data_IF_803958628824
#
_entry.id   IF_803958628824
#
_cell.length_a   1.000
_cell.length_b   1.000
_cell.length_c   1.000
_cell.angle_alpha   90.00
_cell.angle_beta   90.00
_cell.angle_gamma   90.00
#
_symmetry.space_group_name_H-M   'P 1'
#
loop_
_entity.id
_entity.type
_entity.pdbx_description
1 polymer ?
#
# COMPACT_ATOMS: atom_id res chain seq x y z
N UNK A 1 21.31 -18.30 -6.88
CA UNK A 1 19.77 -17.94 -6.74
C UNK A 1 19.00 -16.78 -6.82
N UNK A 2 18.22 -16.32 -7.24
CA UNK A 2 17.22 -15.57 -7.98
C UNK A 2 16.31 -15.17 -7.18
N UNK A 3 15.59 -13.73 -6.54
CA UNK A 3 14.09 -13.69 -5.26
C UNK A 3 13.44 -13.24 -6.83
N UNK A 4 12.05 -13.68 -6.80
CA UNK A 4 11.11 -13.29 -7.53
C UNK A 4 9.39 -13.50 -6.90
N UNK A 5 8.22 -12.67 -7.29
CA UNK A 5 7.44 -12.67 -6.84
C UNK A 5 7.30 -11.84 -5.28
N UNK A 6 7.99 -10.57 -5.16
CA UNK A 6 8.05 -9.85 -4.02
C UNK A 6 6.57 -9.64 -3.65
N UNK A 7 6.23 -9.84 -2.17
CA UNK A 7 4.98 -9.31 -1.82
C UNK A 7 5.10 -8.90 0.07
N UNK A 8 4.73 -7.96 -0.18
CA UNK A 8 4.36 -6.93 1.53
C UNK A 8 2.99 -7.56 1.86
N UNK A 9 2.73 -7.76 3.43
CA UNK A 9 1.37 -8.62 3.51
C UNK A 9 0.97 -9.32 2.69
N UNK A 10 1.43 -10.32 2.10
CA UNK A 10 0.79 -11.33 1.21
C UNK A 10 0.75 -10.77 -0.10
N UNK A 11 0.69 -9.31 -0.39
CA UNK A 11 0.25 -8.86 -1.51
C UNK A 11 0.93 -8.30 -2.61
N UNK A 12 0.96 -7.91 -3.75
CA UNK A 12 1.87 -7.68 -4.54
C UNK A 12 1.43 -6.33 -4.79
N UNK A 13 2.74 -5.10 -4.30
CA UNK A 13 2.47 -3.71 -4.78
C UNK A 13 1.13 -3.02 -3.82
N UNK A 14 0.89 -3.64 -2.81
CA UNK A 14 0.00 -2.45 -2.27
C UNK A 14 -0.35 -1.72 -1.96
N UNK A 15 -1.64 -0.68 -1.96
CA UNK A 15 -2.01 0.30 -1.72
C UNK A 15 -2.82 0.49 -0.06
N UNK A 16 -2.23 1.39 0.57
CA UNK A 16 -3.63 1.23 2.20
C UNK A 16 -3.06 0.10 3.35
N UNK A 17 -2.13 0.31 2.79
CA UNK A 17 -2.18 -0.83 4.04
C UNK A 17 -1.94 0.09 5.78
N UNK A 18 -2.81 -0.72 6.26
CA UNK A 18 -2.91 -0.17 7.77
C UNK A 18 -1.97 -0.42 9.32
N UNK A 19 -1.33 -1.25 8.66
CA UNK A 19 -0.69 -1.99 9.89
C UNK A 19 1.08 -1.01 9.73
N UNK A 20 1.12 -0.60 10.61
CA UNK A 20 2.93 0.20 10.73
C UNK A 20 3.99 -0.37 10.79
N UNK A 21 4.07 -1.99 10.51
CA UNK A 21 5.26 -3.15 10.58
C UNK A 21 4.42 -3.63 9.76
N UNK A 22 4.73 -3.62 8.14
CA UNK A 22 4.56 -4.59 6.86
C UNK A 22 5.40 -5.60 7.22
N UNK A 23 5.25 -6.44 7.03
CA UNK A 23 5.72 -7.88 6.73
C UNK A 23 6.24 -7.97 5.25
N UNK A 24 7.35 -8.80 5.07
CA UNK A 24 7.98 -8.93 3.40
C UNK A 24 7.74 -9.99 3.21
N UNK A 25 7.55 -10.51 2.08
CA UNK A 25 8.20 -12.32 1.45
C UNK A 25 7.90 -12.43 -0.10
N UNK A 26 8.89 -13.23 -0.47
CA UNK A 26 9.41 -13.44 -2.02
C UNK A 26 9.58 -14.61 -1.61
N UNK A 27 9.60 -15.52 -3.53
CA UNK A 27 9.98 -16.60 -3.80
C UNK A 27 11.40 -16.52 -4.24
N UNK A 28 12.09 -17.64 -3.91
CA UNK A 28 13.12 -18.04 -4.50
C UNK A 28 13.48 -19.24 -5.30
N UNK A 29 14.15 -18.75 -6.81
CA UNK A 29 14.38 -19.66 -8.03
C UNK A 29 15.85 -19.93 -8.16
N UNK A 30 16.25 -20.84 -8.11
CA UNK A 30 17.52 -21.43 -8.02
C UNK A 30 17.80 -22.86 -9.82
N UNK A 31 18.71 -22.73 -10.21
CA UNK A 31 19.22 -23.58 -10.99
C UNK A 31 19.48 -25.29 -10.34
N UNK A 32 20.15 -24.77 -9.51
CA UNK A 32 20.95 -26.31 -8.55
C UNK A 32 19.91 -26.80 -7.93
N UNK A 33 19.54 -28.09 -7.94
CA UNK A 33 18.91 -28.54 -7.00
C UNK A 33 19.96 -28.56 -5.81
N UNK A 34 18.80 -28.48 -4.26
CA UNK A 34 19.29 -28.50 -3.28
C UNK A 34 19.74 -27.28 -2.72
N UNK A 35 19.43 -26.48 -3.69
CA UNK A 35 20.17 -24.86 -3.43
C UNK A 35 19.26 -24.54 -2.23
N UNK A 36 19.56 -23.52 -0.74
CA UNK A 36 19.02 -22.72 -0.10
C UNK A 36 19.48 -21.50 0.43
N UNK A 37 18.74 -20.47 0.40
CA UNK A 37 19.11 -19.46 1.49
C UNK A 37 19.69 -20.14 2.94
N UNK A 38 20.81 -19.30 3.12
CA UNK A 38 21.86 -18.72 4.50
C UNK A 38 21.15 -17.54 4.59
N UNK A 39 21.09 -16.75 4.49
CA UNK A 39 20.96 -15.49 4.85
C UNK A 39 20.07 -14.45 3.87
N UNK A 40 19.33 -13.37 4.31
CA UNK A 40 18.55 -12.01 3.49
C UNK A 40 19.73 -10.81 3.87
N UNK A 41 19.02 -10.03 2.99
CA UNK A 41 19.47 -8.30 3.20
C UNK A 41 18.12 -7.96 2.39
N UNK A 42 17.05 -6.61 3.43
CA UNK A 42 16.29 -5.77 2.90
C UNK A 42 16.99 -4.89 2.98
N UNK A 43 16.09 -3.59 1.84
CA UNK A 43 16.76 -2.46 2.00
C UNK A 43 14.97 -2.08 1.70
N UNK A 44 14.76 -0.65 2.34
CA UNK A 44 13.43 -0.34 2.14
C UNK A 44 13.94 1.29 1.95
N UNK A 45 13.27 2.66 1.03
CA UNK A 45 13.30 3.86 0.59
C UNK A 45 12.35 4.59 0.33
N UNK A 46 12.32 6.00 0.68
CA UNK A 46 11.11 6.33 0.72
C UNK A 46 10.74 7.15 -1.04
N UNK A 47 12.32 6.70 -2.06
CA UNK A 47 11.66 6.54 -3.34
C UNK A 47 12.46 5.57 -4.39
N UNK A 48 12.16 5.57 -5.55
CA UNK A 48 12.93 4.14 -6.10
C UNK A 48 14.45 4.66 -6.23
N UNK A 49 14.90 5.99 -6.80
CA UNK A 49 15.86 6.22 -6.81
C UNK A 49 17.03 6.20 -6.12
N UNK A 50 16.32 6.17 -4.57
CA UNK A 50 17.43 6.06 -3.19
C UNK A 50 17.67 4.64 -3.33
N UNK A 51 16.56 3.93 -3.51
CA UNK A 51 17.33 2.14 -3.61
C UNK A 51 18.60 2.02 -4.94
N UNK A 52 18.46 2.65 -5.54
CA UNK A 52 19.77 2.55 -7.04
C UNK A 52 20.69 3.01 -6.70
N UNK A 53 20.68 3.84 -5.80
CA UNK A 53 21.91 4.83 -5.37
C UNK A 53 22.26 3.89 -3.96
N UNK A 54 22.00 2.61 -3.29
CA UNK A 54 21.91 2.04 -2.24
C UNK A 54 21.55 2.55 -0.72
N UNK A 55 21.32 4.21 -0.84
CA UNK A 55 20.77 4.90 0.36
C UNK A 55 19.80 4.81 1.03
N UNK A 56 18.84 3.65 1.26
CA UNK A 56 17.98 3.07 1.64
C UNK A 56 17.45 3.41 3.17
N UNK A 57 16.95 5.14 2.92
CA UNK A 57 17.18 6.25 3.83
C UNK A 57 16.14 5.77 4.89
N UNK A 58 15.42 4.45 4.48
CA UNK A 58 14.04 4.15 5.91
C UNK A 58 14.64 2.82 6.62
N UNK A 59 15.55 1.92 5.59
CA UNK A 59 16.15 0.82 6.37
C UNK A 59 16.85 -0.11 5.42
N UNK A 60 17.85 -0.49 6.02
CA UNK A 60 18.66 -1.70 5.72
C UNK A 60 18.96 -2.86 6.83
N UNK A 61 18.42 -4.18 6.78
CA UNK A 61 18.81 -5.23 8.03
C UNK A 61 19.91 -5.47 8.10
N UNK A 62 21.01 -5.47 7.04
CA UNK A 62 22.36 -5.34 6.64
C UNK A 62 21.79 -7.26 6.82
N UNK A 63 23.10 -8.00 6.51
CA UNK A 63 23.29 -9.34 6.13
C UNK A 63 22.51 -10.47 7.37
N UNK A 64 21.29 -10.48 7.56
CA UNK A 64 21.21 -11.28 8.29
C UNK A 64 20.82 -13.07 8.06
N UNK A 65 22.05 -13.64 8.50
CA UNK A 65 21.57 -14.90 9.15
C UNK A 65 20.88 -15.68 9.33
N UNK A 66 19.71 -16.02 8.45
CA UNK A 66 18.46 -16.76 8.38
C UNK A 66 18.05 -17.17 7.12
N UNK A 67 17.35 -18.41 7.24
CA UNK A 67 16.19 -19.24 6.09
C UNK A 67 15.50 -18.53 5.78
N UNK A 68 14.47 -17.45 5.93
CA UNK A 68 13.42 -17.34 6.61
C UNK A 68 13.27 -16.51 5.12
N UNK A 69 12.09 -16.48 4.66
CA UNK A 69 12.00 -15.96 3.05
C UNK A 69 10.19 -15.29 2.98
N UNK A 70 9.66 -15.66 4.42
CA UNK A 70 8.12 -15.14 4.15
C UNK A 70 8.13 -14.45 5.67
N UNK A 71 6.95 -13.61 5.71
CA UNK A 71 6.56 -12.58 6.47
C UNK A 71 7.88 -11.98 7.61
N UNK A 72 8.66 -11.55 7.08
CA UNK A 72 10.15 -10.53 7.47
C UNK A 72 9.43 -9.32 7.59
N UNK A 73 9.06 -8.82 9.04
CA UNK A 73 8.96 -7.84 9.61
C UNK A 73 10.03 -6.48 9.01
N UNK A 74 9.21 -5.78 8.62
CA UNK A 74 9.98 -4.11 8.51
C UNK A 74 10.85 -3.79 9.91
N UNK A 75 12.16 -3.74 9.49
CA UNK A 75 12.87 -3.26 11.37
C UNK A 75 13.34 -1.84 10.98
N UNK A 76 12.60 -0.88 10.34
CA UNK A 76 13.61 0.44 9.85
C UNK A 76 12.47 1.67 10.97
N UNK A 77 12.84 2.49 10.40
CA UNK A 77 12.31 3.84 10.53
C UNK A 77 10.64 4.09 10.91
N UNK A 78 10.36 4.23 11.83
CA UNK A 78 8.47 4.24 12.14
C UNK A 78 8.27 4.88 10.49
N UNK A 79 6.73 4.44 9.91
CA UNK A 79 6.48 4.58 8.82
C UNK A 79 5.05 5.73 9.31
N UNK A 80 5.01 6.32 8.16
CA UNK A 80 3.76 7.41 8.23
C UNK A 80 2.88 7.24 7.34
N UNK A 81 1.70 7.90 8.04
CA UNK A 81 0.29 7.35 6.82
C UNK A 81 0.30 8.18 5.25
N UNK A 82 -0.35 7.50 4.38
CA UNK A 82 0.27 7.61 2.85
C UNK A 82 1.65 7.76 2.88
N UNK A 83 3.12 7.31 3.29
CA UNK A 83 3.80 7.27 2.97
C UNK A 83 4.14 5.66 1.90
N UNK A 84 4.75 6.49 0.95
CA UNK A 84 5.14 5.73 -0.28
C UNK A 84 6.84 4.98 0.32
N UNK A 85 6.72 3.09 -0.19
CA UNK A 85 8.12 2.92 0.28
C UNK A 85 8.27 1.96 -0.91
N UNK A 86 9.31 1.84 -1.65
CA UNK A 86 10.17 0.90 -2.55
C UNK A 86 11.07 0.30 -1.56
N UNK A 87 11.21 -1.10 -1.85
CA UNK A 87 12.05 -2.17 -0.97
C UNK A 87 12.39 -3.47 -2.05
N UNK A 88 13.69 -4.14 -1.59
CA UNK A 88 14.21 -4.90 -2.80
C UNK A 88 15.01 -5.67 -1.78
N UNK A 89 15.20 -6.95 -2.01
CA UNK A 89 16.13 -7.93 -1.52
C UNK A 89 17.02 -8.92 -2.16
N UNK A 90 17.76 -8.97 -1.42
CA UNK A 90 18.98 -10.14 -1.85
C UNK A 90 19.12 -11.18 -0.91
N UNK A 91 19.92 -12.62 -1.22
CA UNK A 91 20.01 -13.38 -0.19
C UNK A 91 21.24 -14.18 -0.62
N UNK A 92 21.56 -14.49 0.48
CA UNK A 92 23.13 -15.64 0.19
C UNK A 92 22.55 -17.06 -0.16
N UNK A 93 22.79 -17.84 -1.15
CA UNK A 93 23.22 -19.36 -1.38
C UNK A 93 23.76 -20.24 0.39
N UNK A 94 24.07 -21.27 -0.04
CA UNK A 94 24.47 -22.48 0.32
C UNK A 94 26.14 -22.62 0.39
N UNK A 95 26.55 -21.85 -0.26
CA UNK A 95 28.49 -21.44 -0.60
C UNK A 95 28.48 -20.28 -0.33
N UNK A 96 27.90 -19.26 0.58
CA UNK A 96 27.80 -17.95 1.11
C UNK A 96 27.74 -16.88 -0.08
N UNK A 97 27.49 -17.10 -1.09
CA UNK A 97 27.66 -16.65 -2.48
C UNK A 97 25.92 -15.46 -2.28
N UNK A 98 26.79 -14.04 -2.55
CA UNK A 98 25.35 -12.85 -2.61
C UNK A 98 24.37 -13.53 -3.93
N UNK A 99 22.96 -13.48 -4.27
CA UNK A 99 22.38 -13.13 -5.50
C UNK A 99 22.56 -11.73 -6.13
N UNK A 100 21.91 -11.37 -7.21
CA UNK A 100 21.70 -10.34 -7.27
C UNK A 100 20.51 -9.75 -6.61
N UNK A 101 20.29 -8.22 -6.37
CA UNK A 101 19.47 -7.49 -5.74
C UNK A 101 18.04 -7.84 -6.77
N UNK A 102 16.48 -8.51 -6.46
CA UNK A 102 15.76 -7.76 -7.02
C UNK A 102 15.71 -6.66 -7.35
N UNK A 103 14.04 -6.75 -8.52
CA UNK A 103 13.87 -5.85 -8.89
C UNK A 103 13.26 -5.58 -7.94
N UNK A 104 12.80 -3.69 -7.74
CA UNK A 104 12.30 -2.85 -6.26
C UNK A 104 10.77 -3.31 -6.46
N UNK A 105 10.10 -3.89 -5.54
CA UNK A 105 8.64 -3.70 -5.47
C UNK A 105 7.87 -2.77 -4.31
N UNK A 106 7.02 -2.19 -4.08
CA UNK A 106 6.78 -1.16 -3.90
C UNK A 106 5.64 -1.37 -2.22
N UNK A 107 4.93 -0.63 -2.05
CA UNK A 107 3.62 -0.49 -1.19
C UNK A 107 3.72 0.69 -0.60
N UNK A 108 2.07 1.32 -0.39
CA UNK A 108 2.20 2.18 0.59
C UNK A 108 1.32 2.35 1.36
N UNK A 109 1.52 3.23 2.68
CA UNK A 109 1.03 3.23 3.90
C UNK A 109 -0.82 3.77 3.78
N UNK A 110 -1.45 3.46 4.69
CA UNK A 110 -2.71 3.89 4.48
C UNK A 110 -2.92 5.16 5.25
N UNK A 111 -4.06 5.06 6.05
CA UNK A 111 -4.89 6.25 7.36
C UNK A 111 -3.97 5.22 8.63
N UNK A 112 -3.04 5.44 9.43
CA UNK A 112 -2.36 5.00 10.09
C UNK A 112 -3.33 4.71 11.63
N UNK A 113 -3.54 6.54 12.04
CA UNK A 113 -3.89 6.97 12.88
C UNK A 113 -5.67 7.73 12.49
N UNK A 114 -6.48 7.68 13.68
CA UNK A 114 -7.81 8.49 13.50
C UNK A 114 -7.81 9.59 12.92
N UNK A 115 -6.72 10.48 13.67
CA UNK A 115 -6.73 12.13 13.49
C UNK A 115 -6.45 12.37 12.21
N UNK A 116 -5.65 10.95 11.13
CA UNK A 116 -5.36 11.22 9.85
C UNK A 116 -6.95 11.57 9.05
N UNK A 117 -7.85 10.98 9.55
CA UNK A 117 -8.65 11.53 8.78
C UNK A 117 -9.46 12.34 9.18
N UNK A 118 -9.63 13.15 8.33
CA UNK A 118 -10.16 14.19 7.97
C UNK A 118 -11.93 14.01 7.87
N UNK A 119 -12.11 12.91 6.80
CA UNK A 119 -13.58 12.91 6.51
C UNK A 119 -14.31 12.33 7.78
N UNK A 120 -15.60 12.92 7.58
CA UNK A 120 -16.76 12.78 8.87
C UNK A 120 -17.76 11.59 7.85
N UNK A 121 -18.50 11.00 8.82
CA UNK A 121 -19.17 9.59 8.38
C UNK A 121 -20.73 10.61 7.73
N UNK A 122 -21.49 10.49 6.70
CA UNK A 122 -22.59 11.51 5.99
C UNK A 122 -23.18 10.09 5.99
N UNK A 123 -24.73 10.58 5.89
CA UNK A 123 -25.43 9.43 5.14
C UNK A 123 -26.72 9.94 5.31
N UNK A 124 -28.26 9.76 5.44
CA UNK A 124 -29.41 9.96 5.39
C UNK A 124 -29.63 10.78 6.76
N UNK A 125 -28.99 10.38 7.66
CA UNK A 125 -29.26 10.62 9.03
C UNK A 125 -30.28 10.05 10.00
N UNK A 126 -30.44 9.50 11.35
CA UNK A 126 -31.09 8.75 12.06
C UNK A 126 -32.73 9.55 11.81
N UNK A 127 -32.88 10.33 11.41
CA UNK A 127 -34.16 11.68 11.57
C UNK A 127 -34.82 11.25 10.26
N UNK A 128 -34.29 10.82 9.52
CA UNK A 128 -34.84 10.34 8.05
C UNK A 128 -35.81 9.47 8.00
N UNK A 129 -37.11 10.10 7.68
CA UNK A 129 -38.58 9.11 7.90
C UNK A 129 -38.90 8.42 6.79
N UNK A 130 -37.92 8.30 5.51
CA UNK A 130 -37.88 7.84 4.36
C UNK A 130 -37.60 6.17 4.17
N UNK A 131 -37.79 5.08 2.92
CA UNK A 131 -37.40 4.24 2.84
C UNK A 131 -35.81 4.52 3.11
N UNK A 132 -35.72 3.68 4.46
CA UNK A 132 -34.22 3.61 4.76
C UNK A 132 -34.03 2.50 3.97
N UNK A 133 -34.12 1.53 2.93
CA UNK A 133 -33.96 0.11 2.21
C UNK A 133 -33.32 0.56 0.88
N UNK A 134 -33.66 2.20 0.60
CA UNK A 134 -33.24 2.48 -0.90
C UNK A 134 -31.86 3.46 -0.42
N UNK A 135 -31.14 2.71 -1.54
CA UNK A 135 -29.48 3.20 -1.69
C UNK A 135 -29.34 4.33 -1.89
N UNK A 136 -28.99 5.28 -0.55
CA UNK A 136 -28.89 7.22 -1.03
C UNK A 136 -27.75 6.89 -2.06
N UNK A 137 -28.03 7.94 -3.36
CA UNK A 137 -26.78 8.23 -4.56
C UNK A 137 -26.45 9.68 -3.45
N UNK A 138 -24.75 9.66 -2.90
CA UNK A 138 -24.35 10.61 -2.73
C UNK A 138 -23.52 11.45 -3.80
N UNK A 139 -23.22 12.40 -4.14
CA UNK A 139 -22.69 12.83 -5.28
C UNK A 139 -21.96 14.67 -4.56
N UNK A 140 -20.86 14.96 -4.51
CA UNK A 140 -20.34 16.06 -4.26
C UNK A 140 -19.29 16.49 -5.40
N UNK A 141 -19.45 17.88 -5.76
CA UNK A 141 -18.43 18.32 -6.72
C UNK A 141 -17.01 18.91 -6.58
N UNK A 142 -16.03 19.02 -6.56
CA UNK A 142 -15.00 19.66 -6.30
C UNK A 142 -14.24 20.20 -7.87
N UNK A 143 -13.60 21.24 -7.81
CA UNK A 143 -12.77 21.69 -8.84
C UNK A 143 -11.14 21.42 -8.56
N UNK A 144 -10.62 21.07 -9.34
CA UNK A 144 -9.15 20.47 -9.32
C UNK A 144 -8.56 22.12 -10.01
N UNK A 145 -7.83 22.65 -8.75
CA UNK A 145 -6.96 23.56 -9.24
C UNK A 145 -5.72 23.81 -10.40
N UNK A 146 -5.57 22.20 -10.57
CA UNK A 146 -4.64 21.90 -11.54
C UNK A 146 -4.82 20.45 -11.81
N UNK A 147 -4.80 20.33 -13.24
CA UNK A 147 -5.42 19.12 -14.04
C UNK A 147 -4.15 18.26 -14.24
N UNK A 148 -3.22 18.50 -13.82
CA UNK A 148 -1.96 17.78 -14.13
C UNK A 148 -0.80 17.26 -13.08
N UNK A 149 -1.70 17.28 -11.53
CA UNK A 149 -1.45 17.35 -10.32
C UNK A 149 -2.05 16.01 -9.59
N UNK A 150 -2.90 15.33 -10.36
CA UNK A 150 -4.01 13.86 -10.35
C UNK A 150 -2.52 13.05 -10.61
N UNK A 151 -2.35 12.32 -9.30
CA UNK A 151 -1.08 11.35 -9.10
C UNK A 151 -1.76 10.28 -8.90
N UNK A 152 -2.71 10.53 -8.08
CA UNK A 152 -3.53 9.24 -7.17
C UNK A 152 -5.22 9.62 -7.61
N UNK A 153 -5.74 8.42 -7.34
CA UNK A 153 -7.60 8.22 -7.26
C UNK A 153 -7.29 7.05 -6.71
N UNK A 154 -8.10 7.08 -5.14
CA UNK A 154 -8.54 6.11 -4.53
C UNK A 154 -9.77 5.70 -4.25
N UNK A 155 -10.44 4.58 -4.36
CA UNK A 155 -11.58 3.72 -4.47
C UNK A 155 -11.68 3.64 -3.04
N UNK A 156 -12.67 4.62 -2.45
CA UNK A 156 -12.96 3.62 -0.97
C UNK A 156 -14.37 2.48 -0.65
N UNK A 157 -14.32 1.55 -0.02
CA UNK A 157 -15.01 0.91 0.88
C UNK A 157 -15.87 1.26 1.85
N UNK A 158 -17.11 1.45 1.68
CA UNK A 158 -18.18 1.13 2.59
C UNK A 158 -18.35 -0.17 3.22
N UNK A 159 -19.18 -0.20 4.42
CA UNK A 159 -19.37 -1.20 5.53
C UNK A 159 -20.27 -2.07 4.26
N UNK A 160 -20.68 -1.82 3.41
CA UNK A 160 -21.51 -2.19 2.68
C UNK A 160 -21.05 -2.09 0.75
N UNK A 161 -21.75 -3.04 0.03
CA UNK A 161 -21.20 -2.37 -1.42
C UNK A 161 -21.12 -1.41 -1.76
N UNK A 162 -20.45 -0.80 -2.36
CA UNK A 162 -20.10 0.51 -2.30
C UNK A 162 -19.34 0.82 -3.85
N UNK A 163 -20.51 1.49 -4.84
CA UNK A 163 -20.06 1.83 -6.33
C UNK A 163 -19.80 2.90 -6.50
N UNK A 164 -19.06 3.33 -6.75
CA UNK A 164 -17.60 4.75 -6.58
C UNK A 164 -17.43 5.10 -8.36
N UNK A 165 -18.21 5.93 -9.03
CA UNK A 165 -17.57 5.94 -10.05
C UNK A 165 -16.76 7.27 -10.22
N UNK A 166 -15.91 7.65 -11.24
CA UNK A 166 -15.15 8.96 -11.59
C UNK A 166 -15.51 9.11 -12.87
N UNK A 167 -16.43 9.61 -13.09
CA UNK A 167 -17.00 10.26 -14.63
C UNK A 167 -16.27 11.37 -15.27
N UNK A 168 -15.25 11.20 -16.49
CA UNK A 168 -14.20 11.89 -17.00
C UNK A 168 -15.45 13.08 -17.72
N UNK A 169 -15.27 14.36 -17.25
CA UNK A 169 -16.23 15.64 -17.96
C UNK A 169 -16.97 16.50 -17.02
N UNK A 170 -16.95 15.79 -15.79
CA UNK A 170 -17.29 16.39 -14.57
C UNK A 170 -16.67 15.72 -13.00
N UNK A 171 -15.99 16.43 -12.21
CA UNK A 171 -15.35 16.19 -11.27
C UNK A 171 -16.41 15.93 -10.11
N UNK A 172 -17.21 14.60 -10.38
CA UNK A 172 -17.96 14.27 -9.59
C UNK A 172 -17.50 12.99 -9.14
N UNK A 173 -17.78 12.72 -7.79
CA UNK A 173 -17.62 11.08 -7.25
C UNK A 173 -18.77 11.09 -6.95
N UNK A 174 -19.46 9.79 -7.88
CA UNK A 174 -21.12 9.32 -7.57
C UNK A 174 -20.68 7.99 -6.72
N UNK A 175 -21.45 8.50 -5.64
CA UNK A 175 -21.58 7.00 -4.61
C UNK A 175 -23.06 6.38 -4.45
N UNK A 176 -22.55 5.07 -4.81
CA UNK A 176 -23.98 4.42 -4.97
C UNK A 176 -23.53 3.22 -3.39
N UNK A 177 -24.63 3.75 -2.42
CA UNK A 177 -24.42 2.86 -1.20
C UNK A 177 -25.76 2.26 -0.52
N UNK A 178 -25.75 1.08 -0.68
CA UNK A 178 -27.82 0.53 0.17
C UNK A 178 -27.38 0.95 1.72
N UNK A 179 -26.68 0.90 2.19
CA UNK A 179 -26.51 1.59 3.84
C UNK A 179 -26.28 2.77 4.31
N UNK A 180 -26.91 2.73 5.44
CA UNK A 180 -27.33 4.32 6.72
C UNK A 180 -25.96 5.04 6.17
N UNK A 181 -24.98 4.57 6.52
CA UNK A 181 -23.35 5.30 6.47
C UNK A 181 -22.50 5.48 5.24
N UNK A 182 -22.29 6.48 4.42
CA UNK A 182 -21.38 6.19 3.54
C UNK A 182 -20.26 7.35 4.17
N UNK A 183 -18.78 6.89 3.34
CA UNK A 183 -17.55 7.74 3.62
C UNK A 183 -17.09 8.76 2.53
N UNK A 184 -17.05 10.16 2.40
CA UNK A 184 -16.33 10.48 1.47
C UNK A 184 -15.06 10.77 1.91
N UNK A 185 -13.79 10.53 1.48
CA UNK A 185 -11.93 10.86 1.07
C UNK A 185 -12.73 11.88 0.29
N UNK A 186 -11.31 13.11 1.15
CA UNK A 186 -11.47 13.98 0.21
C UNK A 186 -10.49 13.64 0.79
N UNK A 187 -9.82 13.67 -0.54
CA UNK A 187 -8.05 13.82 -1.18
C UNK A 187 -7.83 15.13 -0.86
N UNK A 188 -6.97 15.25 0.02
CA UNK A 188 -5.76 16.70 0.41
C UNK A 188 -4.81 16.71 -0.88
N UNK A 189 -5.38 17.56 -1.59
CA UNK A 189 -4.24 18.22 -2.76
C UNK A 189 -2.94 18.17 -1.86
N UNK A 190 -1.76 18.12 -1.96
CA UNK A 190 -0.30 18.87 -1.45
C UNK A 190 -0.48 19.58 -2.40
#
# INVERSE_FOLDING_TARGET
MKLTNLMTQNMQDPIGLGHGVPAFSYLLQSEQRGDKQTAYQIIAASSRELLEEKKADLWDSGKVRDEQNYAIAYGGLPLHSRQQVFWKARVWDSQDDPSLWSEPAFYEMGLLEEEDWKAVWIGQGDDFYGDKSAAPALAKDFILKDKNIVTKAQRLKGWDTLEADFTGWRNAVRIRHPAHRAVILCGSVR
#
